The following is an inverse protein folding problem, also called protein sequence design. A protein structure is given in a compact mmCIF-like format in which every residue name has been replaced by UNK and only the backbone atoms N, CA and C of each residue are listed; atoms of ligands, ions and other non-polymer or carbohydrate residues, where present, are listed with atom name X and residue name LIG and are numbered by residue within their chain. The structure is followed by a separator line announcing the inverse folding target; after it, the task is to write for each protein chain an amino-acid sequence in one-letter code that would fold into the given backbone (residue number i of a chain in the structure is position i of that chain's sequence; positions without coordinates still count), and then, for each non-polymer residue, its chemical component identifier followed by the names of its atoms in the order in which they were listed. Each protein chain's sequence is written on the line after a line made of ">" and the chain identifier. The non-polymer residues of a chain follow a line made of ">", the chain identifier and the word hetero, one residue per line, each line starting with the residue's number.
data_IF_994882231099
#
_entry.id   IF_994882231099
#
_cell.length_a   1.000
_cell.length_b   1.000
_cell.length_c   1.000
_cell.angle_alpha   90.00
_cell.angle_beta   90.00
_cell.angle_gamma   90.00
#
_symmetry.space_group_name_H-M   'P 1'
#
loop_
_entity.id
_entity.type
_entity.pdbx_description
1 polymer ?
#
# COMPACT_ATOMS: atom_id res chain seq x y z
N UNK A 1 8.35 2.67 -13.61
CA UNK A 1 8.11 4.07 -12.93
C UNK A 1 6.32 4.46 -13.32
N UNK A 2 5.64 4.16 -14.09
CA UNK A 2 4.11 4.54 -14.59
C UNK A 2 3.40 3.84 -13.65
N UNK A 3 3.66 2.99 -12.78
CA UNK A 3 1.82 2.42 -12.49
C UNK A 3 2.30 3.44 -11.19
N UNK A 4 3.48 3.32 -10.35
CA UNK A 4 3.33 4.38 -8.64
C UNK A 4 3.42 5.52 -8.78
N UNK A 5 3.01 6.07 -10.11
CA UNK A 5 2.86 7.65 -10.45
C UNK A 5 1.47 7.45 -10.72
N UNK A 6 0.71 6.36 -11.07
CA UNK A 6 -0.82 6.27 -11.36
C UNK A 6 -1.49 6.29 -9.93
N UNK A 7 -1.14 5.21 -9.78
CA UNK A 7 -1.61 5.29 -8.17
C UNK A 7 -1.53 6.34 -7.30
N UNK A 8 -0.19 6.71 -7.12
CA UNK A 8 0.00 8.47 -6.55
C UNK A 8 -0.99 9.34 -7.05
N UNK A 9 -1.09 9.44 -8.24
CA UNK A 9 -1.97 10.27 -9.00
C UNK A 9 -3.68 10.09 -8.55
N UNK A 10 -3.93 8.87 -8.20
CA UNK A 10 -5.15 8.56 -8.06
C UNK A 10 -5.62 8.95 -6.38
N UNK A 11 -4.78 8.85 -5.69
CA UNK A 11 -5.14 8.60 -4.07
C UNK A 11 -4.72 10.20 -3.40
N UNK A 12 -3.99 11.14 -4.44
CA UNK A 12 -4.02 12.77 -4.34
C UNK A 12 -5.69 12.93 -4.22
N UNK A 13 -6.50 12.89 -4.97
CA UNK A 13 -8.08 13.35 -4.97
C UNK A 13 -8.54 12.89 -3.43
N UNK A 14 -8.72 11.25 -3.34
CA UNK A 14 -9.11 10.76 -1.90
C UNK A 14 -8.42 11.97 -0.57
N UNK A 15 -6.99 11.74 -0.56
CA UNK A 15 -6.28 13.04 0.35
C UNK A 15 -6.33 14.14 0.55
N UNK A 16 -6.65 14.94 -0.27
CA UNK A 16 -7.46 16.24 -0.59
C UNK A 16 -8.89 16.61 0.35
N UNK A 17 -9.41 15.37 -0.45
CA UNK A 17 -10.81 15.32 0.37
C UNK A 17 -10.70 15.25 2.22
N UNK A 18 -10.08 14.71 2.21
CA UNK A 18 -9.66 14.53 3.85
C UNK A 18 -9.28 15.46 4.25
N UNK A 19 -8.34 16.02 3.74
CA UNK A 19 -7.01 17.16 4.36
C UNK A 19 -8.38 18.40 4.74
N UNK A 20 -9.01 18.65 3.79
CA UNK A 20 -10.11 20.00 3.24
C UNK A 20 -11.16 19.58 4.40
N UNK A 21 -11.52 18.53 4.14
CA UNK A 21 -12.38 17.77 5.24
C UNK A 21 -11.97 18.36 6.97
N UNK A 22 -10.70 17.67 7.29
CA UNK A 22 -10.61 18.03 8.53
C UNK A 22 -9.83 19.14 8.74
N UNK A 23 -9.48 20.12 8.05
CA UNK A 23 -9.23 21.56 8.02
C UNK A 23 -10.18 22.49 8.57
N UNK A 24 -11.92 21.95 8.29
CA UNK A 24 -13.03 22.10 7.95
C UNK A 24 -13.36 22.30 9.24
N UNK A 25 -13.28 20.92 9.79
CA UNK A 25 -14.17 20.29 11.11
C UNK A 25 -12.89 21.34 12.27
N UNK A 26 -11.53 21.06 11.79
CA UNK A 26 -10.72 21.79 13.16
C UNK A 26 -11.11 23.47 13.37
N UNK A 27 -11.71 24.08 12.33
CA UNK A 27 -12.20 25.56 12.33
C UNK A 27 -13.50 25.52 12.95
N UNK A 28 -14.63 24.38 12.64
CA UNK A 28 -15.76 24.57 13.46
C UNK A 28 -15.22 24.13 15.06
N UNK A 29 -14.76 23.50 15.13
CA UNK A 29 -14.43 22.87 16.09
C UNK A 29 -13.72 24.13 17.67
N UNK A 30 -12.68 25.01 16.50
CA UNK A 30 -12.60 25.85 17.45
C UNK A 30 -12.62 27.49 17.23
N UNK A 31 -13.65 27.28 16.35
CA UNK A 31 -14.32 28.62 16.35
C UNK A 31 -15.63 28.72 16.33
N UNK A 32 -16.13 28.04 15.77
CA UNK A 32 -17.72 27.69 15.31
C UNK A 32 -18.93 27.74 16.45
N UNK A 33 -18.16 26.70 17.15
CA UNK A 33 -18.80 25.68 18.19
C UNK A 33 -18.88 26.47 19.53
N UNK A 34 -17.60 27.27 19.88
CA UNK A 34 -17.34 28.30 20.93
C UNK A 34 -18.13 29.15 20.95
N UNK A 35 -18.96 29.83 19.86
CA UNK A 35 -19.02 31.28 20.06
C UNK A 35 -21.07 30.76 19.77
N UNK A 36 -20.94 29.58 19.40
CA UNK A 36 -22.41 29.43 19.62
C UNK A 36 -22.85 28.80 21.12
N UNK A 37 -22.00 28.28 21.46
CA UNK A 37 -22.06 27.93 23.16
C UNK A 37 -22.04 29.77 23.98
N UNK A 38 -21.32 30.64 23.61
CA UNK A 38 -21.82 32.11 23.91
C UNK A 38 -22.69 32.90 23.79
N UNK A 39 -23.34 32.35 22.57
CA UNK A 39 -24.93 33.09 22.13
C UNK A 39 -25.94 32.50 22.92
N UNK A 40 -25.88 31.16 22.97
CA UNK A 40 -26.68 30.23 23.79
C UNK A 40 -27.07 30.40 25.39
N UNK A 41 -25.81 30.50 25.65
CA UNK A 41 -25.71 31.10 27.29
C UNK A 41 -26.33 32.58 27.10
N UNK A 42 -26.11 33.13 26.34
CA UNK A 42 -26.51 34.61 26.68
C UNK A 42 -28.24 35.03 26.40
N UNK A 43 -28.79 33.70 25.60
CA UNK A 43 -30.42 33.66 25.88
C UNK A 43 -30.91 32.49 27.00
N UNK A 44 -30.00 32.10 28.07
CA UNK A 44 -30.43 31.69 29.39
C UNK A 44 -31.27 30.07 28.76
N UNK A 45 -31.18 29.57 27.80
CA UNK A 45 -31.76 28.49 27.47
C UNK A 45 -30.75 27.16 27.63
N UNK A 46 -31.60 26.39 28.56
CA UNK A 46 -31.13 24.78 28.43
C UNK A 46 -30.46 24.48 26.93
N UNK A 47 -28.81 24.04 26.75
CA UNK A 47 -28.95 22.87 25.71
C UNK A 47 -29.29 21.68 25.97
N UNK A 48 -29.79 21.19 24.61
CA UNK A 48 -30.30 19.75 24.74
C UNK A 48 -28.35 19.25 24.78
N UNK A 49 -29.27 17.76 25.30
CA UNK A 49 -27.69 16.79 25.89
C UNK A 49 -26.32 16.46 24.86
N UNK A 50 -27.05 16.11 23.53
CA UNK A 50 -26.25 16.04 22.15
C UNK A 50 -25.47 17.51 21.70
N UNK A 51 -26.21 18.61 22.18
CA UNK A 51 -25.55 19.79 22.20
C UNK A 51 -24.06 20.02 22.95
N UNK A 52 -24.58 19.21 24.51
CA UNK A 52 -23.36 19.47 25.17
C UNK A 52 -22.38 18.43 25.22
N UNK A 53 -22.64 17.24 24.32
CA UNK A 53 -21.42 16.49 24.25
C UNK A 53 -20.64 17.16 22.95
N UNK A 54 -21.14 17.96 22.10
CA UNK A 54 -20.43 18.27 20.88
C UNK A 54 -19.41 19.39 22.02
N UNK A 55 -19.99 20.13 22.34
CA UNK A 55 -19.06 21.78 23.01
C UNK A 55 -18.56 20.94 24.06
N UNK A 56 -18.26 19.88 24.75
CA UNK A 56 -17.44 19.01 25.36
C UNK A 56 -16.16 18.69 24.81
N UNK A 57 -16.29 18.30 23.38
CA UNK A 57 -15.54 17.57 22.50
C UNK A 57 -15.05 18.49 21.85
N UNK A 58 -15.38 19.63 21.96
CA UNK A 58 -14.72 20.93 21.33
C UNK A 58 -13.62 21.80 22.27
N UNK A 59 -14.20 21.98 23.66
CA UNK A 59 -13.45 22.24 24.44
C UNK A 59 -12.30 21.79 24.73
N UNK A 60 -12.50 19.88 25.15
CA UNK A 60 -11.23 19.05 25.08
C UNK A 60 -10.31 19.55 23.70
N UNK A 61 -10.80 19.51 22.61
CA UNK A 61 -10.14 19.47 21.04
C UNK A 61 -9.16 20.98 21.43
N UNK A 62 -10.01 22.22 21.84
CA UNK A 62 -9.69 23.30 22.16
C UNK A 62 -8.33 23.85 23.11
N UNK A 63 -8.19 22.72 24.21
CA UNK A 63 -7.41 22.51 25.15
C UNK A 63 -6.48 21.79 25.17
N UNK A 64 -6.09 20.75 24.28
CA UNK A 64 -5.47 19.97 23.70
C UNK A 64 -4.86 19.83 22.53
N UNK A 65 -5.00 20.40 20.89
CA UNK A 65 -4.98 20.38 19.85
C UNK A 65 -3.60 20.08 19.93
N UNK A 66 -2.68 21.08 20.44
CA UNK A 66 -1.18 20.77 20.41
C UNK A 66 -0.36 19.30 20.84
N UNK A 67 -0.85 18.51 21.92
CA UNK A 67 -1.03 17.41 22.48
C UNK A 67 -1.04 16.75 21.08
N UNK A 68 -2.36 16.61 20.69
CA UNK A 68 -3.12 15.69 19.66
C UNK A 68 -2.21 15.83 18.37
N UNK A 69 -1.77 16.95 17.92
CA UNK A 69 -1.50 17.43 16.58
C UNK A 69 0.77 16.94 17.17
N UNK A 70 0.68 16.71 18.10
CA UNK A 70 2.38 16.40 19.26
C UNK A 70 1.99 15.31 18.59
N UNK A 71 1.54 14.30 19.39
CA UNK A 71 1.57 13.23 19.03
C UNK A 71 1.66 12.32 17.67
N UNK A 72 0.31 13.00 17.01
CA UNK A 72 -0.21 12.61 15.54
C UNK A 72 1.21 12.79 14.91
N UNK A 73 2.16 14.40 14.79
CA UNK A 73 3.24 13.87 14.24
C UNK A 73 4.45 13.17 14.89
N UNK A 74 4.35 13.31 15.84
CA UNK A 74 5.97 12.89 16.88
C UNK A 74 5.43 10.81 16.43
N UNK A 75 4.46 10.59 16.61
CA UNK A 75 3.90 9.12 16.63
C UNK A 75 4.10 8.78 15.44
N UNK A 76 3.51 9.52 14.66
CA UNK A 76 3.68 9.06 12.94
C UNK A 76 5.22 9.16 12.58
N UNK A 77 6.21 10.00 12.60
CA UNK A 77 7.78 10.24 12.69
C UNK A 77 8.39 8.99 13.39
N UNK A 78 7.98 8.38 14.58
CA UNK A 78 8.52 7.07 15.03
C UNK A 78 8.19 5.98 14.33
N UNK A 79 7.08 5.74 14.05
CA UNK A 79 6.30 4.68 13.58
C UNK A 79 7.05 4.32 11.94
N UNK A 80 6.87 5.79 11.53
CA UNK A 80 7.96 5.67 10.30
C UNK A 80 9.02 5.30 10.04
N UNK A 81 10.06 6.03 11.11
CA UNK A 81 11.45 5.74 11.27
C UNK A 81 11.59 4.13 11.67
N UNK A 82 10.46 3.62 12.79
CA UNK A 82 10.76 2.16 12.95
C UNK A 82 10.39 1.25 12.08
N UNK A 83 9.16 1.57 10.88
CA UNK A 83 9.00 0.67 10.20
C UNK A 83 10.17 0.40 8.65
N UNK A 84 10.94 1.50 8.83
CA UNK A 84 12.02 1.89 7.78
C UNK A 84 13.24 0.69 8.44
N UNK A 85 13.33 0.88 9.61
CA UNK A 85 14.61 -0.10 10.11
C UNK A 85 14.27 -1.44 10.45
N UNK A 86 13.47 -1.71 10.92
CA UNK A 86 12.96 -3.48 10.61
C UNK A 86 12.34 -3.80 10.10
N UNK A 87 13.23 -4.95 9.69
CA UNK A 87 12.12 -5.79 8.49
C UNK A 87 10.96 -6.76 8.69
N UNK A 88 11.27 -7.17 10.21
CA UNK A 88 10.15 -7.74 10.74
C UNK A 88 8.63 -6.96 10.77
N UNK A 89 9.03 -5.46 11.10
CA UNK A 89 7.77 -4.62 11.45
C UNK A 89 7.28 -4.48 9.59
N UNK A 90 8.22 -3.98 8.89
CA UNK A 90 8.08 -3.85 7.26
C UNK A 90 7.13 -5.26 6.76
N UNK A 91 7.73 -6.63 7.12
CA UNK A 91 6.91 -8.38 7.12
C UNK A 91 5.59 -7.85 7.39
N UNK A 92 5.58 -7.59 8.83
CA UNK A 92 4.40 -7.56 9.50
C UNK A 92 3.27 -6.29 8.97
N UNK A 93 3.63 -5.37 8.76
CA UNK A 93 2.93 -3.97 7.50
C UNK A 93 2.68 -4.84 6.13
N UNK A 94 3.17 -4.86 5.80
CA UNK A 94 3.10 -5.89 3.95
C UNK A 94 2.75 -6.88 3.80
N UNK A 95 2.47 -7.91 4.78
CA UNK A 95 1.25 -8.92 5.02
C UNK A 95 -0.12 -8.61 5.56
N UNK A 96 -0.30 -7.40 6.75
CA UNK A 96 -1.41 -6.91 6.90
C UNK A 96 -2.15 -5.91 5.43
N UNK A 97 -1.36 -5.64 5.14
CA UNK A 97 -1.59 -4.91 4.07
C UNK A 97 -2.36 -5.37 2.49
N UNK A 98 -1.88 -6.56 2.68
CA UNK A 98 -2.21 -7.61 1.36
C UNK A 98 -3.61 -7.94 2.07
N UNK A 99 -3.80 -7.94 3.40
CA UNK A 99 -5.09 -8.43 3.49
C UNK A 99 -6.02 -7.43 4.18
N UNK A 100 -5.95 -6.55 3.22
CA UNK A 100 -6.98 -5.30 3.79
C UNK A 100 -8.28 -5.56 2.54
N UNK A 101 -9.09 -5.22 2.35
CA UNK A 101 -10.54 -5.65 1.83
C UNK A 101 -9.91 -4.07 0.58
N UNK A 102 -10.28 -4.41 -0.54
CA UNK A 102 -9.53 -3.61 -1.65
C UNK A 102 -8.79 -3.75 -2.27
N UNK A 103 -7.97 -2.70 -1.03
CA UNK A 103 -6.42 -2.21 -1.12
C UNK A 103 -5.77 -3.42 -1.03
N UNK A 104 -5.73 -4.64 -0.72
CA UNK A 104 -5.18 -5.78 -0.68
C UNK A 104 -5.02 -6.37 -2.10
N UNK A 105 -6.06 -6.40 -2.65
CA UNK A 105 -6.16 -6.63 -4.16
C UNK A 105 -5.21 -6.12 -5.01
N UNK A 106 -5.22 -4.41 -4.77
CA UNK A 106 -4.81 -3.36 -5.26
C UNK A 106 -3.11 -3.60 -5.19
N UNK A 107 -2.88 -3.86 -3.86
CA UNK A 107 -1.75 -4.15 -3.68
C UNK A 107 -0.77 -5.52 -4.43
N UNK A 108 -1.26 -6.30 -4.23
CA UNK A 108 -1.04 -7.30 -4.40
C UNK A 108 -0.96 -7.43 -6.11
N UNK A 109 -1.92 -7.29 -7.10
CA UNK A 109 -1.94 -7.17 -7.86
C UNK A 109 -0.90 -6.02 -8.70
N UNK A 110 -0.36 -4.96 -8.25
CA UNK A 110 0.51 -4.09 -8.10
C UNK A 110 2.56 -4.67 -7.95
N UNK A 111 2.05 -5.73 -7.28
CA UNK A 111 3.56 -6.18 -6.67
C UNK A 111 3.85 -7.34 -7.71
N UNK A 112 2.76 -7.94 -8.37
CA UNK A 112 3.01 -8.95 -9.13
C UNK A 112 2.87 -8.36 -10.52
N UNK A 113 2.54 -7.11 -11.11
CA UNK A 113 2.87 -6.36 -12.07
C UNK A 113 4.28 -6.13 -12.13
N UNK A 114 4.91 -5.51 -11.20
CA UNK A 114 6.14 -4.97 -10.86
C UNK A 114 7.40 -6.61 -11.10
N UNK A 115 6.72 -7.15 -10.71
CA UNK A 115 8.31 -8.37 -10.09
C UNK A 115 7.51 -9.01 -11.74
N UNK A 116 6.60 -9.67 -12.21
CA UNK A 116 6.56 -10.54 -13.81
C UNK A 116 7.60 -9.45 -14.49
N UNK A 117 7.27 -7.73 -14.92
CA UNK A 117 7.46 -7.11 -15.12
C UNK A 117 9.13 -6.80 -15.44
N UNK A 118 9.72 -6.50 -14.21
CA UNK A 118 10.98 -6.63 -14.24
C UNK A 118 11.70 -7.97 -14.28
N UNK A 119 11.49 -9.02 -13.98
CA UNK A 119 11.68 -10.28 -14.66
C UNK A 119 11.82 -10.78 -15.80
N UNK A 120 10.85 -10.50 -16.55
CA UNK A 120 10.65 -10.60 -18.07
C UNK A 120 11.71 -9.56 -18.68
N UNK A 121 11.83 -7.88 -18.67
CA UNK A 121 13.07 -7.49 -19.16
C UNK A 121 14.38 -7.58 -18.80
N UNK A 122 14.74 -8.10 -17.63
CA UNK A 122 16.00 -8.96 -17.05
C UNK A 122 16.29 -9.54 -17.76
N UNK A 123 15.67 -10.66 -17.95
CA UNK A 123 15.47 -11.74 -19.19
C UNK A 123 15.46 -11.65 -20.20
N UNK A 124 14.91 -10.64 -20.90
CA UNK A 124 14.97 -10.75 -22.38
C UNK A 124 16.26 -9.35 -22.75
N UNK A 125 17.13 -9.19 -21.81
CA UNK A 125 17.80 -8.14 -21.73
C UNK A 125 19.29 -9.59 -21.81
N UNK A 126 18.83 -10.33 -21.73
CA UNK A 126 20.23 -11.41 -21.26
C UNK A 126 20.60 -11.71 -19.91
N UNK A 127 20.32 -11.49 -18.50
CA UNK A 127 20.45 -11.35 -17.83
C UNK A 127 20.36 -12.66 -17.16
N UNK A 128 21.42 -13.66 -16.66
CA UNK A 128 21.19 -14.95 -15.66
C UNK A 128 20.04 -15.18 -15.30
N UNK A 129 18.95 -16.25 -15.02
CA UNK A 129 17.68 -15.83 -14.20
C UNK A 129 18.63 -15.44 -12.87
N UNK A 130 18.88 -15.98 -12.21
CA UNK A 130 19.51 -16.30 -10.70
C UNK A 130 19.68 -14.89 -10.23
N UNK A 131 20.48 -13.88 -11.56
CA UNK A 131 20.71 -12.68 -11.12
C UNK A 131 19.80 -11.74 -11.31
N UNK A 132 18.76 -11.72 -12.11
CA UNK A 132 17.61 -11.66 -12.70
C UNK A 132 16.68 -11.62 -10.84
N UNK A 133 16.48 -12.89 -10.32
CA UNK A 133 15.80 -12.80 -9.14
C UNK A 133 16.36 -12.17 -8.03
N UNK A 134 17.75 -11.93 -7.70
CA UNK A 134 18.46 -11.23 -6.79
C UNK A 134 17.96 -9.55 -7.02
N UNK A 135 17.51 -8.81 -8.19
CA UNK A 135 17.48 -7.77 -8.62
C UNK A 135 15.42 -7.63 -8.08
N UNK A 136 15.15 -8.32 -8.60
CA UNK A 136 13.33 -8.91 -8.61
C UNK A 136 13.11 -8.61 -7.21
N UNK A 137 13.48 -9.47 -6.24
CA UNK A 137 13.21 -9.15 -4.92
C UNK A 137 13.26 -8.01 -4.53
N UNK A 138 14.06 -7.10 -4.43
CA UNK A 138 14.29 -5.78 -4.07
C UNK A 138 13.03 -4.83 -4.78
N UNK A 139 12.85 -4.96 -6.01
CA UNK A 139 12.23 -4.02 -7.13
C UNK A 139 10.50 -5.05 -6.82
N UNK A 140 10.00 -5.68 -6.69
CA UNK A 140 8.80 -6.03 -6.36
C UNK A 140 8.26 -4.64 -4.75
N UNK A 141 8.95 -4.55 -4.16
CA UNK A 141 8.19 -3.55 -2.99
C UNK A 141 7.39 -3.66 -2.10
N UNK A 142 7.60 -5.31 -1.86
CA UNK A 142 6.81 -5.59 -0.86
C UNK A 142 7.68 -6.88 -0.08
N UNK A 143 7.82 -6.59 1.35
CA UNK A 143 8.70 -7.84 2.09
C UNK A 143 8.99 -8.98 2.08
N UNK A 144 6.93 -9.79 1.72
CA UNK A 144 6.70 -11.06 1.45
C UNK A 144 6.89 -11.64 -0.01
N UNK A 145 7.28 -11.12 -1.06
CA UNK A 145 7.33 -11.22 -2.30
C UNK A 145 9.07 -11.05 -2.24
N UNK A 146 9.60 -10.30 -1.56
CA UNK A 146 10.89 -10.08 -1.24
C UNK A 146 11.63 -10.92 -0.93
N UNK A 147 10.71 -11.41 0.66
CA UNK A 147 11.69 -12.93 1.05
C UNK A 147 11.11 -14.19 0.27
N UNK A 148 9.82 -14.35 -0.33
CA UNK A 148 9.67 -15.25 -1.28
C UNK A 148 11.06 -15.89 -2.56
N UNK A 149 11.16 -14.43 -3.30
CA UNK A 149 11.91 -14.26 -4.12
C UNK A 149 13.46 -14.93 -3.50
N UNK A 150 13.90 -14.35 -2.85
CA UNK A 150 15.25 -14.87 -2.23
C UNK A 150 15.61 -16.71 -1.85
N UNK A 151 13.67 -17.35 -1.78
CA UNK A 151 13.94 -18.59 -1.59
C UNK A 151 14.08 -19.00 -3.01
N UNK A 152 13.05 -18.49 -3.84
CA UNK A 152 13.21 -19.24 -5.46
C UNK A 152 14.20 -19.20 -6.02
N UNK A 153 15.28 -18.07 -5.74
CA UNK A 153 16.84 -18.05 -6.07
C UNK A 153 17.95 -18.80 -5.68
N UNK A 154 17.02 -18.87 -4.32
CA UNK A 154 17.84 -20.45 -3.61
C UNK A 154 18.10 -21.62 -4.50
N UNK A 155 16.49 -21.97 -4.24
CA UNK A 155 16.18 -23.20 -4.94
C UNK A 155 16.01 -23.62 -6.25
N UNK A 156 16.73 -22.74 -7.25
CA UNK A 156 16.53 -22.28 -8.56
C UNK A 156 18.31 -22.25 -9.09
N UNK A 157 19.46 -22.13 -7.88
CA UNK A 157 20.55 -22.08 -7.98
C UNK A 157 20.75 -23.39 -7.38
N UNK A 158 20.02 -24.27 -6.97
CA UNK A 158 20.12 -25.33 -7.03
C UNK A 158 19.89 -26.64 -7.76
N UNK A 159 19.26 -25.91 -8.71
CA UNK A 159 18.68 -27.22 -10.07
C UNK A 159 17.44 -27.02 -9.84
N UNK A 160 16.61 -26.45 -9.12
CA UNK A 160 14.70 -26.39 -9.31
C UNK A 160 14.58 -25.31 -10.29
N UNK A 161 13.51 -25.88 -11.11
CA UNK A 161 12.91 -25.44 -12.03
C UNK A 161 11.76 -23.85 -11.31
N UNK A 162 12.11 -23.17 -11.80
CA UNK A 162 11.54 -21.28 -11.83
C UNK A 162 10.08 -21.72 -11.58
N UNK A 163 9.24 -22.50 -12.15
CA UNK A 163 7.98 -22.92 -11.79
C UNK A 163 8.05 -23.27 -10.50
N UNK A 164 8.53 -24.35 -10.41
CA UNK A 164 8.08 -25.31 -8.94
C UNK A 164 8.69 -24.35 -7.69
N UNK A 165 9.80 -23.88 -7.97
CA UNK A 165 10.02 -22.72 -6.79
C UNK A 165 9.36 -22.14 -6.34
N UNK A 166 8.75 -20.92 -7.48
CA UNK A 166 7.35 -20.32 -7.54
C UNK A 166 6.31 -20.38 -6.73
N UNK A 167 5.99 -22.07 -7.27
CA UNK A 167 4.63 -23.05 -6.55
C UNK A 167 4.52 -23.16 -5.28
N UNK A 168 5.82 -23.48 -4.76
CA UNK A 168 6.53 -23.78 -3.37
C UNK A 168 6.36 -23.04 -2.30
N UNK A 169 6.38 -21.24 -3.08
CA UNK A 169 6.53 -20.57 -2.44
C UNK A 169 5.26 -19.90 -1.68
N UNK A 170 4.06 -20.09 -2.72
CA UNK A 170 3.03 -19.84 -2.44
C UNK A 170 2.11 -18.66 -2.36
N UNK A 171 3.16 -17.72 -2.94
CA UNK A 171 2.45 -16.01 -2.88
C UNK A 171 1.94 -15.59 -4.27
N UNK A 172 2.40 -16.55 -5.18
CA UNK A 172 2.28 -16.36 -6.55
C UNK A 172 0.83 -16.84 -6.88
N UNK A 173 0.26 -16.38 -7.64
CA UNK A 173 -1.52 -16.82 -9.07
C UNK A 173 -1.04 -18.09 -9.49
N UNK A 174 -2.02 -19.18 -9.74
CA UNK A 174 -2.08 -19.69 -10.64
C UNK A 174 -1.44 -19.02 -12.12
N UNK A 175 -1.88 -18.49 -12.30
CA UNK A 175 -1.97 -17.85 -13.78
C UNK A 175 -0.22 -17.53 -13.89
N UNK A 176 0.09 -16.63 -13.23
CA UNK A 176 1.41 -16.41 -13.32
C UNK A 176 2.21 -18.02 -13.18
N UNK A 177 1.70 -18.78 -11.94
CA UNK A 177 2.71 -20.15 -12.63
C UNK A 177 2.45 -20.77 -13.70
N UNK A 178 1.31 -20.34 -14.45
CA UNK A 178 0.92 -21.09 -15.41
C UNK A 178 1.90 -20.70 -16.81
N UNK A 179 1.63 -18.88 -16.69
CA UNK A 179 2.99 -18.54 -17.73
C UNK A 179 4.06 -18.98 -17.96
N UNK A 180 4.37 -19.15 -16.09
CA UNK A 180 6.20 -19.50 -15.96
C UNK A 180 6.50 -20.88 -16.57
N UNK A 181 5.86 -21.57 -16.13
CA UNK A 181 5.55 -22.96 -16.86
C UNK A 181 5.96 -22.79 -18.53
N UNK A 182 4.98 -22.46 -18.96
CA UNK A 182 4.84 -22.28 -20.30
C UNK A 182 6.10 -21.76 -21.08
N UNK A 183 6.46 -20.73 -20.42
CA UNK A 183 7.78 -20.02 -20.67
C UNK A 183 9.27 -21.17 -20.42
N UNK A 184 9.15 -21.63 -19.27
CA UNK A 184 10.14 -22.33 -19.18
C UNK A 184 10.11 -23.64 -20.44
N UNK A 185 9.16 -24.38 -20.55
CA UNK A 185 8.86 -25.22 -21.30
C UNK A 185 9.18 -24.70 -22.76
N UNK A 186 9.04 -23.67 -23.30
CA UNK A 186 9.47 -22.85 -24.48
C UNK A 186 10.31 -22.59 -24.59
N UNK A 187 11.44 -22.20 -23.86
CA UNK A 187 12.05 -21.07 -24.01
C UNK A 187 12.12 -19.95 -23.94
N UNK A 188 10.37 -18.96 -23.93
CA UNK A 188 10.18 -17.86 -24.23
C UNK A 188 9.85 -17.05 -22.86
N UNK A 189 10.46 -17.01 -22.02
CA UNK A 189 10.05 -17.03 -20.51
C UNK A 189 9.90 -15.54 -20.33
N UNK A 190 10.71 -14.62 -20.89
CA UNK A 190 10.57 -12.92 -21.25
C UNK A 190 9.32 -12.70 -21.58
N UNK A 191 8.69 -13.27 -22.52
CA UNK A 191 7.67 -13.33 -23.85
C UNK A 191 6.01 -13.18 -22.40
N UNK A 192 6.27 -14.55 -22.18
CA UNK A 192 5.45 -14.99 -20.99
C UNK A 192 5.07 -14.07 -20.07
N UNK A 193 5.94 -13.80 -19.05
CA UNK A 193 6.15 -13.28 -17.86
C UNK A 193 5.61 -12.10 -18.28
N UNK A 194 5.90 -11.26 -19.61
CA UNK A 194 5.67 -10.01 -20.20
C UNK A 194 4.04 -9.82 -20.74
N UNK A 195 4.15 -10.79 -20.71
CA UNK A 195 2.08 -11.21 -20.89
C UNK A 195 1.68 -10.94 -19.89
N UNK A 196 2.05 -11.89 -18.57
CA UNK A 196 1.78 -11.57 -17.40
C UNK A 196 1.62 -10.20 -17.00
N UNK A 197 2.69 -9.73 -16.91
CA UNK A 197 2.76 -8.03 -16.30
C UNK A 197 2.09 -7.35 -17.06
N UNK A 198 1.43 -7.54 -18.68
CA UNK A 198 0.55 -6.55 -19.39
C UNK A 198 -1.18 -7.27 -18.36
N UNK A 199 -0.96 -7.83 -18.33
CA UNK A 199 -2.50 -8.42 -17.27
C UNK A 199 -2.56 -7.87 -16.42
N UNK A 200 -1.64 -7.99 -15.71
CA UNK A 200 -2.04 -7.43 -13.98
C UNK A 200 -1.69 -5.69 -14.07
N UNK A 201 -1.11 -4.82 -14.78
CA UNK A 201 -0.98 -3.65 -15.35
C UNK A 201 -2.35 -3.01 -15.41
N UNK A 202 -2.89 -4.06 -16.64
CA UNK A 202 -4.29 -3.57 -17.08
C UNK A 202 -5.52 -3.42 -15.80
N UNK A 203 -4.97 -4.58 -15.29
CA UNK A 203 -6.04 -4.96 -13.84
C UNK A 203 -5.73 -3.85 -12.63
N UNK A 204 -4.62 -3.53 -12.51
CA UNK A 204 -4.40 -2.29 -11.75
C UNK A 204 -4.87 -0.86 -12.14
N UNK A 205 -5.09 -0.48 -13.73
CA UNK A 205 -5.66 0.41 -14.35
C UNK A 205 -7.09 0.45 -13.83
N UNK A 206 -7.51 -0.63 -13.91
CA UNK A 206 -9.01 -0.97 -13.96
C UNK A 206 -9.82 -0.33 -12.07
N UNK A 207 -8.70 -0.83 -11.61
CA UNK A 207 -8.78 -0.76 -9.82
C UNK A 207 -8.75 0.73 -9.77
N UNK A 208 -7.78 1.04 -10.08
CA UNK A 208 -7.02 2.84 -9.62
C UNK A 208 -8.62 3.68 -10.56
N UNK A 209 -9.34 3.28 -11.91
CA UNK A 209 -10.16 4.10 -12.14
C UNK A 209 -11.21 4.15 -11.27
N UNK A 210 -11.36 2.72 -10.70
CA UNK A 210 -12.90 2.88 -9.79
C UNK A 210 -12.61 3.30 -8.49
N UNK A 211 -11.33 4.22 -7.98
CA UNK A 211 -11.24 5.07 -7.15
C UNK A 211 -11.63 5.90 -6.75
#
# INVERSE_FOLDING_TARGET
>A
MALKSKIKSALMYPIAVLVVAFLVLTIIMIKVIPAFKEVFSSFGADLPAPTLVVIAMSEFFVAFWWVIFGVLIGGGYMFFQTWRRSEKMQMAMDRLLLRLPVFGDLINKSVLARWTRTLATMFAAGVPLVEALDSVGGAAGNAVYAQATQQIQRDVSTGSALTTAMQTSGVFPTMVLQMTSIGEESGSLDHMLGKAAEFYEDEVDEMVKGL
#
